data_IF_116155337480
#
_entry.id   IF_116155337480
#
_cell.length_a   1.000
_cell.length_b   1.000
_cell.length_c   1.000
_cell.angle_alpha   90.00
_cell.angle_beta   90.00
_cell.angle_gamma   90.00
#
_symmetry.space_group_name_H-M   'P 1'
#
loop_
_entity.id
_entity.type
_entity.pdbx_description
1 polymer ?
#
# COMPACT_ATOMS: atom_id res chain seq x y z
N UNK A 1 -12.28 -13.68 -7.81
CA UNK A 1 -11.15 -12.73 -7.18
C UNK A 1 -11.27 -12.03 -9.03
N UNK A 2 -10.79 -10.62 -8.89
CA UNK A 2 -10.59 -10.58 -9.72
C UNK A 2 -8.98 -10.08 -10.19
N UNK A 3 -8.19 -10.18 -11.60
CA UNK A 3 -6.71 -10.08 -11.52
C UNK A 3 -5.93 -9.33 -10.94
N UNK A 4 -6.55 -7.78 -10.58
CA UNK A 4 -5.88 -7.13 -9.32
C UNK A 4 -5.39 -7.96 -8.05
N UNK A 5 -6.85 -8.04 -7.37
CA UNK A 5 -6.84 -9.30 -6.44
C UNK A 5 -6.32 -10.10 -5.77
N UNK A 6 -5.78 -10.67 -7.15
CA UNK A 6 -5.20 -12.16 -7.63
C UNK A 6 -3.51 -11.55 -7.29
N UNK A 7 -3.51 -10.73 -7.82
CA UNK A 7 -1.53 -10.22 -7.61
C UNK A 7 -1.39 -10.01 -6.27
N UNK A 8 -2.68 -9.06 -5.86
CA UNK A 8 -2.15 -9.04 -4.21
C UNK A 8 -1.96 -10.13 -2.81
N UNK A 9 -3.05 -11.09 -3.68
CA UNK A 9 -3.33 -12.18 -2.75
C UNK A 9 -1.45 -13.33 -2.51
N UNK A 10 -0.70 -13.08 -4.32
CA UNK A 10 -0.07 -13.93 -4.37
C UNK A 10 1.13 -12.80 -3.81
N UNK A 11 1.29 -11.46 -3.90
CA UNK A 11 2.07 -10.86 -3.30
C UNK A 11 2.25 -10.50 -1.58
N UNK A 12 1.09 -11.06 -0.82
CA UNK A 12 0.68 -11.17 0.52
C UNK A 12 1.43 -12.78 0.85
N UNK A 13 1.08 -14.03 0.09
CA UNK A 13 1.48 -15.16 0.18
C UNK A 13 3.32 -15.02 -0.43
N UNK A 14 3.49 -14.42 -0.86
CA UNK A 14 5.00 -14.48 -1.52
C UNK A 14 5.76 -13.78 -0.11
N UNK A 15 5.25 -12.69 0.83
CA UNK A 15 6.08 -11.82 1.76
C UNK A 15 5.35 -13.12 3.07
N UNK A 16 4.50 -13.84 3.53
CA UNK A 16 3.95 -14.78 4.08
C UNK A 16 5.09 -15.70 4.54
N UNK A 17 5.23 -16.10 2.98
CA UNK A 17 6.37 -17.36 3.34
C UNK A 17 7.73 -16.94 3.28
N UNK A 18 8.14 -15.91 3.00
CA UNK A 18 9.55 -15.65 3.23
C UNK A 18 9.70 -14.99 4.91
N UNK A 19 8.68 -14.87 5.77
CA UNK A 19 8.21 -14.43 6.67
C UNK A 19 8.49 -15.76 8.03
N UNK A 20 7.45 -16.91 7.16
CA UNK A 20 7.73 -18.19 7.84
C UNK A 20 9.16 -18.91 7.95
N UNK A 21 9.80 -18.70 6.29
CA UNK A 21 11.60 -19.20 6.21
C UNK A 21 12.24 -18.69 7.24
N UNK A 22 12.04 -17.05 7.08
CA UNK A 22 12.83 -16.24 8.05
C UNK A 22 12.68 -16.97 9.45
N UNK A 23 11.27 -17.10 10.20
CA UNK A 23 11.24 -17.60 11.43
C UNK A 23 12.02 -19.44 11.84
N UNK A 24 11.33 -19.89 10.60
CA UNK A 24 12.18 -21.18 11.07
C UNK A 24 13.98 -21.09 11.32
N UNK A 25 14.47 -20.14 10.29
CA UNK A 25 15.69 -19.94 9.95
C UNK A 25 16.44 -19.75 11.73
N UNK A 26 15.51 -18.52 11.83
CA UNK A 26 15.26 -17.86 13.53
C UNK A 26 15.59 -19.35 14.57
N UNK A 27 14.56 -19.83 14.58
CA UNK A 27 14.33 -20.35 15.32
C UNK A 27 15.53 -21.90 15.42
N UNK A 28 15.53 -22.70 14.71
CA UNK A 28 17.10 -23.25 14.20
C UNK A 28 18.52 -22.80 14.94
N UNK A 29 19.01 -21.45 14.63
CA UNK A 29 19.74 -20.81 14.82
C UNK A 29 19.71 -20.39 16.01
N UNK A 30 18.72 -19.98 16.62
CA UNK A 30 18.46 -19.90 18.27
C UNK A 30 18.58 -21.07 19.32
N UNK A 31 18.30 -22.06 18.79
CA UNK A 31 18.67 -23.48 19.15
C UNK A 31 19.41 -24.55 19.08
N UNK A 32 20.25 -23.53 18.16
CA UNK A 32 22.02 -24.10 17.80
C UNK A 32 22.74 -22.80 18.91
N UNK A 33 22.25 -21.77 18.72
CA UNK A 33 23.10 -21.35 19.65
C UNK A 33 23.28 -21.31 21.24
N UNK A 34 21.83 -21.64 21.71
CA UNK A 34 21.33 -21.98 22.76
C UNK A 34 22.31 -23.52 23.01
N UNK A 35 22.35 -24.54 22.25
CA UNK A 35 22.99 -25.86 22.91
C UNK A 35 24.49 -25.23 23.04
N UNK A 36 24.92 -24.26 22.15
CA UNK A 36 26.76 -24.17 22.44
C UNK A 36 26.64 -23.59 23.63
N UNK A 37 25.83 -23.01 24.10
CA UNK A 37 25.49 -22.53 25.33
C UNK A 37 25.94 -23.46 26.66
N UNK A 38 24.88 -24.53 26.66
CA UNK A 38 24.95 -25.71 27.56
C UNK A 38 26.21 -26.49 27.51
N UNK A 39 27.20 -26.28 26.28
CA UNK A 39 28.36 -27.06 26.91
C UNK A 39 28.95 -26.27 27.96
N UNK A 40 28.70 -24.90 28.49
CA UNK A 40 29.38 -24.07 29.33
C UNK A 40 28.62 -24.12 30.51
N UNK A 41 29.17 -24.77 31.51
CA UNK A 41 28.75 -25.00 32.97
C UNK A 41 28.47 -23.51 33.47
N UNK A 42 27.40 -23.43 33.85
CA UNK A 42 26.77 -22.08 34.37
C UNK A 42 27.59 -21.60 35.43
N UNK A 43 28.16 -20.39 35.25
CA UNK A 43 28.61 -19.80 36.41
C UNK A 43 30.35 -20.25 36.18
N UNK A 44 30.94 -20.31 35.23
CA UNK A 44 32.21 -20.65 34.74
C UNK A 44 32.94 -19.15 34.50
N UNK A 45 33.71 -18.93 35.31
CA UNK A 45 34.64 -17.48 34.68
C UNK A 45 35.79 -17.64 33.63
N UNK A 46 35.85 -16.78 32.88
CA UNK A 46 36.62 -17.30 31.95
C UNK A 46 38.12 -17.29 32.75
N UNK A 47 38.93 -17.93 32.44
CA UNK A 47 40.21 -18.60 33.37
C UNK A 47 41.04 -17.67 32.04
N UNK A 48 41.57 -16.16 32.65
CA UNK A 48 42.41 -15.05 32.01
C UNK A 48 43.65 -15.29 32.78
N UNK A 49 44.63 -15.37 31.53
CA UNK A 49 46.36 -16.08 31.78
C UNK A 49 46.28 -17.12 31.31
N UNK A 50 45.69 -18.27 31.25
CA UNK A 50 45.25 -19.51 31.24
C UNK A 50 45.60 -20.41 29.35
N UNK A 51 46.28 -21.38 29.72
CA UNK A 51 46.70 -21.81 27.55
C UNK A 51 45.11 -21.68 27.05
N UNK A 52 43.89 -21.99 27.34
CA UNK A 52 43.09 -22.24 27.41
C UNK A 52 42.14 -20.58 27.04
N UNK A 53 42.66 -19.70 27.29
CA UNK A 53 42.16 -18.38 27.28
C UNK A 53 41.00 -17.76 26.04
N UNK A 54 41.88 -18.22 25.06
CA UNK A 54 41.57 -17.76 24.08
C UNK A 54 40.87 -18.56 23.09
N UNK A 55 40.60 -19.71 23.04
CA UNK A 55 39.97 -20.83 23.00
C UNK A 55 38.23 -20.69 23.21
N UNK A 56 38.43 -20.45 24.98
CA UNK A 56 37.03 -20.08 25.77
C UNK A 56 36.83 -18.37 24.79
N UNK A 57 37.55 -17.76 25.11
CA UNK A 57 36.75 -16.44 24.44
C UNK A 57 36.48 -16.42 23.33
N UNK A 58 37.17 -17.05 22.23
CA UNK A 58 36.82 -17.49 21.08
C UNK A 58 35.03 -18.32 20.65
N UNK A 59 35.20 -19.43 21.48
CA UNK A 59 34.10 -20.19 21.63
C UNK A 59 32.95 -19.23 22.26
N UNK A 60 32.84 -18.66 23.00
CA UNK A 60 31.40 -17.46 23.76
C UNK A 60 31.46 -16.24 22.93
N UNK A 61 32.31 -16.08 21.87
CA UNK A 61 32.21 -14.93 20.50
C UNK A 61 31.23 -15.66 19.79
N UNK A 62 31.37 -17.04 19.40
CA UNK A 62 30.52 -17.12 18.32
C UNK A 62 29.20 -17.65 18.99
N UNK A 63 29.13 -18.27 19.92
CA UNK A 63 27.94 -18.59 20.68
C UNK A 63 27.00 -16.87 20.38
N UNK A 64 27.57 -15.92 20.85
CA UNK A 64 27.09 -14.30 21.07
C UNK A 64 26.80 -14.06 19.20
N UNK A 65 27.46 -14.34 18.38
CA UNK A 65 27.45 -14.16 16.80
C UNK A 65 26.06 -14.95 16.50
N UNK A 66 26.01 -16.15 16.85
CA UNK A 66 24.86 -17.40 16.15
C UNK A 66 23.65 -16.49 16.95
N UNK A 67 23.58 -16.40 18.57
CA UNK A 67 22.24 -15.27 18.84
C UNK A 67 22.35 -14.55 17.67
N UNK A 68 23.08 -12.95 17.63
CA UNK A 68 22.85 -12.57 16.65
C UNK A 68 22.20 -12.24 15.65
N UNK A 69 22.88 -13.37 15.09
CA UNK A 69 22.07 -13.89 13.49
C UNK A 69 21.11 -14.62 13.60
N UNK A 70 20.21 -15.27 15.06
CA UNK A 70 19.10 -15.48 15.06
C UNK A 70 17.90 -14.62 15.37
N UNK A 71 18.65 -13.43 16.22
CA UNK A 71 17.31 -12.33 16.41
C UNK A 71 17.37 -11.41 15.33
N UNK A 72 18.23 -11.40 14.12
CA UNK A 72 18.56 -11.04 12.71
C UNK A 72 17.27 -11.54 11.74
N UNK A 73 17.79 -13.17 11.80
CA UNK A 73 16.76 -13.63 11.25
C UNK A 73 14.88 -13.05 11.75
N UNK A 74 14.53 -13.12 13.19
CA UNK A 74 13.51 -13.14 13.72
C UNK A 74 13.01 -11.36 13.28
N UNK A 75 14.36 -10.44 13.48
CA UNK A 75 13.36 -9.14 12.66
C UNK A 75 13.07 -9.11 11.40
N UNK A 76 13.73 -9.99 10.49
CA UNK A 76 13.70 -10.09 9.22
C UNK A 76 12.55 -10.63 9.05
N UNK A 77 12.10 -12.03 10.15
CA UNK A 77 10.96 -12.42 9.93
C UNK A 77 9.42 -11.42 10.24
N UNK A 78 9.78 -10.56 11.23
CA UNK A 78 8.73 -9.58 11.46
C UNK A 78 8.47 -8.52 10.58
N UNK A 79 9.78 -8.13 9.74
CA UNK A 79 9.91 -7.20 8.73
C UNK A 79 8.46 -7.48 7.60
N UNK A 80 8.81 -8.92 7.30
CA UNK A 80 7.65 -9.66 6.31
C UNK A 80 6.37 -9.65 6.67
N UNK A 81 6.23 -10.02 7.98
CA UNK A 81 4.90 -10.01 8.17
C UNK A 81 4.21 -8.79 8.12
N UNK A 82 5.11 -7.91 8.89
CA UNK A 82 4.22 -6.22 8.37
C UNK A 82 4.19 -6.03 7.25
N UNK A 83 5.12 -6.47 6.34
CA UNK A 83 5.00 -6.24 4.76
C UNK A 83 3.29 -7.16 4.02
N UNK A 84 3.42 -8.13 4.53
CA UNK A 84 2.46 -9.09 4.19
C UNK A 84 0.98 -8.26 4.70
N UNK A 85 0.57 -8.19 5.93
CA UNK A 85 -0.03 -6.97 7.11
C UNK A 85 -0.63 -5.88 6.02
N UNK A 86 0.24 -5.42 5.54
CA UNK A 86 0.47 -4.04 4.75
C UNK A 86 -0.37 -4.35 3.33
N UNK A 87 -0.19 -5.74 2.69
CA UNK A 87 -0.83 -5.34 1.47
C UNK A 87 -2.26 -5.80 1.86
N UNK A 88 -2.56 -4.64 0.54
CA UNK A 88 -4.03 -4.57 0.11
C UNK A 88 -5.27 -3.45 1.50
N UNK A 89 -4.10 -2.62 2.58
CA UNK A 89 -4.80 -1.86 3.57
C UNK A 89 -4.79 -0.54 2.69
N UNK A 90 -3.86 -0.11 1.59
CA UNK A 90 -3.83 0.97 0.94
C UNK A 90 -5.38 1.44 0.44
N UNK A 91 -5.86 2.20 0.16
CA UNK A 91 -7.34 2.63 -0.63
C UNK A 91 -7.60 2.37 -2.03
N UNK A 92 -8.74 2.09 -2.10
CA UNK A 92 -9.01 1.34 -3.50
C UNK A 92 -8.39 1.38 -4.75
N UNK A 93 -7.36 0.69 -5.72
CA UNK A 93 -6.37 1.57 -6.44
C UNK A 93 -7.33 1.82 -8.05
N UNK A 94 -6.37 2.49 -8.88
CA UNK A 94 -7.32 2.61 -10.04
C UNK A 94 -6.54 1.39 -10.93
N UNK A 95 -5.76 0.74 -10.33
CA UNK A 95 -5.52 -0.59 -11.26
C UNK A 95 -6.28 -1.49 -11.30
N UNK A 96 -7.27 -1.43 -10.23
CA UNK A 96 -8.52 -2.13 -10.06
C UNK A 96 -9.88 -2.44 -10.85
N UNK A 97 -9.93 -3.55 -11.96
CA UNK A 97 -11.06 -3.33 -12.72
C UNK A 97 -12.44 -2.91 -11.98
N UNK A 98 -12.11 -3.13 -11.15
CA UNK A 98 -13.77 -2.40 -9.91
C UNK A 98 -13.61 -1.78 -9.16
N UNK A 99 -12.63 -0.49 -9.65
CA UNK A 99 -12.43 0.67 -8.57
C UNK A 99 -13.41 1.38 -8.34
N UNK A 100 -14.37 1.72 -9.87
CA UNK A 100 -15.53 2.38 -9.67
C UNK A 100 -16.38 2.00 -9.20
N UNK A 101 -16.92 1.11 -9.12
CA UNK A 101 -17.78 0.25 -8.43
C UNK A 101 -17.91 0.08 -7.14
N UNK A 102 -16.71 0.13 -6.25
CA UNK A 102 -16.11 0.03 -4.96
C UNK A 102 -15.77 0.96 -4.76
N UNK A 103 -15.45 2.52 -5.26
CA UNK A 103 -15.50 3.69 -5.23
C UNK A 103 -17.30 4.40 -4.73
N UNK A 104 -18.23 3.74 -5.61
CA UNK A 104 -19.42 3.99 -5.76
C UNK A 104 -19.99 3.65 -4.60
N UNK A 105 -19.99 2.26 -3.84
CA UNK A 105 -20.23 1.34 -2.89
C UNK A 105 -20.08 2.30 -1.80
N UNK A 106 -18.50 2.94 -1.70
CA UNK A 106 -17.96 3.59 -0.47
C UNK A 106 -18.71 4.80 -0.42
N UNK A 107 -18.78 5.60 -1.39
CA UNK A 107 -19.88 6.90 -1.58
C UNK A 107 -21.22 6.70 -1.18
N UNK A 108 -22.14 5.45 -1.57
CA UNK A 108 -23.03 5.26 -1.23
C UNK A 108 -23.56 5.00 0.73
N UNK A 109 -22.28 4.35 1.51
CA UNK A 109 -22.01 4.12 2.46
C UNK A 109 -21.60 5.83 3.01
N UNK A 110 -21.16 6.67 2.97
CA UNK A 110 -20.79 7.77 3.16
C UNK A 110 -22.23 8.58 2.94
N UNK A 111 -22.62 8.62 1.89
CA UNK A 111 -24.31 8.96 1.60
C UNK A 111 -25.23 8.91 3.03
N UNK A 112 -25.41 7.59 3.10
CA UNK A 112 -26.02 6.59 4.21
C UNK A 112 -25.75 7.48 5.71
N UNK A 113 -24.20 7.55 6.14
CA UNK A 113 -23.96 7.93 7.04
C UNK A 113 -24.00 9.08 7.51
N UNK A 114 -24.09 10.09 5.86
CA UNK A 114 -24.69 11.67 6.51
C UNK A 114 -26.18 11.83 6.59
N UNK A 115 -27.38 11.12 6.16
CA UNK A 115 -28.84 11.22 6.45
C UNK A 115 -28.34 10.83 7.78
N UNK A 116 -27.99 9.48 8.37
CA UNK A 116 -28.05 9.42 9.26
C UNK A 116 -27.71 10.40 10.38
N UNK A 117 -26.51 10.92 10.50
CA UNK A 117 -26.40 11.84 11.62
C UNK A 117 -27.01 12.79 11.08
N UNK A 118 -27.44 13.37 10.12
CA UNK A 118 -28.06 14.37 10.21
C UNK A 118 -29.73 14.31 10.90
N UNK A 119 -30.39 13.41 10.75
CA UNK A 119 -31.37 12.82 11.32
C UNK A 119 -31.52 12.47 12.70
N UNK A 120 -30.12 12.20 13.16
CA UNK A 120 -30.05 11.52 15.00
C UNK A 120 -30.35 13.47 15.24
N UNK A 121 -29.40 14.09 14.86
CA UNK A 121 -29.03 15.46 15.12
C UNK A 121 -30.53 16.28 15.40
N UNK A 122 -31.35 16.05 14.01
CA UNK A 122 -32.55 16.52 14.31
C UNK A 122 -33.76 15.99 15.46
N UNK A 123 -33.64 14.90 15.62
CA UNK A 123 -34.21 13.94 16.83
C UNK A 123 -34.05 14.84 17.80
N UNK A 124 -32.82 15.03 18.65
CA UNK A 124 -31.98 15.37 19.25
C UNK A 124 -32.76 16.66 19.94
N UNK A 125 -32.46 17.83 19.04
CA UNK A 125 -32.74 18.96 18.50
C UNK A 125 -34.34 19.05 19.06
N UNK A 126 -35.47 18.35 18.54
CA UNK A 126 -36.76 18.25 18.31
C UNK A 126 -37.43 17.50 19.60
N UNK A 127 -36.61 16.79 20.32
CA UNK A 127 -37.01 16.75 21.42
C UNK A 127 -36.41 17.23 23.02
N UNK A 128 -37.03 17.43 24.51
CA UNK A 128 -36.91 18.18 25.15
C UNK A 128 -36.26 17.07 26.40
N UNK A 129 -36.93 15.89 26.19
CA UNK A 129 -36.49 15.10 27.59
C UNK A 129 -35.47 13.96 27.07
N UNK A 130 -34.22 13.18 27.92
CA UNK A 130 -33.59 12.14 27.37
C UNK A 130 -34.57 11.41 27.00
N UNK A 131 -35.29 11.25 28.29
CA UNK A 131 -36.39 9.81 27.08
C UNK A 131 -37.08 9.63 25.81
N UNK A 132 -37.38 11.03 25.85
CA UNK A 132 -38.01 11.15 24.60
C UNK A 132 -37.04 11.52 23.48
N UNK A 133 -35.87 11.78 23.79
CA UNK A 133 -34.77 11.51 22.59
C UNK A 133 -34.05 10.49 22.47
N UNK A 134 -34.08 9.24 23.05
CA UNK A 134 -33.51 7.71 23.65
C UNK A 134 -34.55 7.30 22.17
N UNK A 135 -36.28 7.63 22.55
CA UNK A 135 -37.01 6.79 21.76
C UNK A 135 -36.88 7.56 20.58
N UNK A 136 -36.57 8.83 20.14
CA UNK A 136 -36.88 9.00 19.00
C UNK A 136 -35.32 8.25 17.68
N UNK A 137 -34.16 8.12 18.62
CA UNK A 137 -33.33 7.58 18.14
C UNK A 137 -33.16 5.99 17.95
N UNK A 138 -33.74 5.64 18.91
CA UNK A 138 -34.04 3.87 18.60
C UNK A 138 -35.26 3.89 17.43
N UNK A 139 -36.46 4.41 17.23
CA UNK A 139 -37.09 4.79 16.00
C UNK A 139 -36.30 5.24 14.61
N UNK A 140 -34.73 5.64 14.57
CA UNK A 140 -34.06 5.45 13.84
C UNK A 140 -33.62 4.55 13.54
N UNK A 141 -33.45 3.84 14.30
CA UNK A 141 -32.79 2.48 14.32
C UNK A 141 -31.04 2.44 15.21
N UNK A 142 -31.06 3.09 15.66
CA UNK A 142 -29.97 3.15 16.97
C UNK A 142 -30.49 1.94 17.95
N UNK A 143 -29.33 1.82 18.71
CA UNK A 143 -29.61 0.26 19.91
C UNK A 143 -29.62 1.40 20.59
N UNK A 144 -30.85 1.72 22.09
CA UNK A 144 -30.16 2.14 23.36
C UNK A 144 -28.73 2.67 23.84
N UNK A 145 -28.28 2.12 23.57
CA UNK A 145 -26.88 1.97 23.97
C UNK A 145 -26.22 3.43 23.16
N UNK A 146 -26.32 3.03 21.90
CA UNK A 146 -25.37 4.49 20.93
C UNK A 146 -26.88 5.20 21.27
N UNK A 147 -27.94 5.24 21.34
CA UNK A 147 -29.10 6.51 21.59
C UNK A 147 -28.30 7.57 23.23
N UNK A 148 -28.39 6.90 24.06
CA UNK A 148 -27.37 6.89 25.38
C UNK A 148 -26.17 7.87 25.03
N UNK A 149 -25.16 6.95 24.54
CA UNK A 149 -23.78 7.39 24.41
C UNK A 149 -23.92 8.84 23.20
N UNK A 150 -24.72 9.00 22.58
CA UNK A 150 -24.56 10.37 22.08
C UNK A 150 -25.63 11.18 22.50
N UNK A 151 -26.47 11.25 23.51
CA UNK A 151 -26.94 12.39 24.40
C UNK A 151 -25.70 12.63 25.46
N UNK A 152 -24.57 11.69 25.68
CA UNK A 152 -23.45 12.13 26.69
C UNK A 152 -22.62 13.11 26.17
N UNK A 153 -22.64 14.11 26.70
CA UNK A 153 -21.88 15.22 26.23
C UNK A 153 -20.35 14.67 26.27
N UNK A 154 -20.44 15.63 24.46
CA UNK A 154 -18.48 15.30 24.61
C UNK A 154 -17.55 16.28 25.34
N UNK A 155 -16.41 16.60 25.37
CA UNK A 155 -15.44 17.19 25.79
C UNK A 155 -15.73 18.84 25.82
N UNK A 156 -16.33 19.50 25.08
CA UNK A 156 -17.09 20.56 24.45
C UNK A 156 -18.39 20.71 25.03
N UNK A 157 -19.00 19.94 25.53
CA UNK A 157 -20.19 19.70 25.87
C UNK A 157 -21.46 19.73 24.79
N UNK A 158 -21.02 18.99 23.84
CA UNK A 158 -22.01 19.00 22.89
C UNK A 158 -22.51 17.45 22.62
N UNK A 159 -23.69 17.52 22.28
CA UNK A 159 -24.40 16.29 22.23
C UNK A 159 -25.00 15.76 20.67
N UNK A 160 -25.02 14.72 20.47
CA UNK A 160 -25.19 14.00 18.96
C UNK A 160 -23.79 13.93 18.37
N UNK A 161 -23.87 14.17 16.82
CA UNK A 161 -23.07 14.11 15.80
C UNK A 161 -22.24 15.66 15.77
N UNK A 162 -21.24 15.84 16.32
CA UNK A 162 -20.48 17.24 15.77
C UNK A 162 -20.39 17.29 14.82
N UNK A 163 -20.43 18.42 14.74
CA UNK A 163 -20.46 19.77 13.15
C UNK A 163 -19.62 19.15 12.51
N UNK A 164 -17.87 19.00 13.07
CA UNK A 164 -16.73 18.35 12.25
C UNK A 164 -17.05 17.38 11.36
N UNK A 165 -17.67 16.16 12.10
CA UNK A 165 -17.50 14.95 11.75
C UNK A 165 -18.68 15.09 10.61
N UNK A 166 -20.35 15.85 10.45
CA UNK A 166 -20.54 15.96 9.32
C UNK A 166 -19.82 16.66 7.85
N UNK A 167 -19.04 17.78 8.32
CA UNK A 167 -17.86 18.55 7.41
C UNK A 167 -16.97 17.61 6.91
N UNK A 168 -16.42 17.04 7.78
CA UNK A 168 -15.08 15.85 7.33
C UNK A 168 -15.99 14.71 6.32
N UNK A 169 -16.95 14.50 6.23
CA UNK A 169 -18.02 13.15 5.92
C UNK A 169 -18.41 14.13 4.24
N UNK A 170 -18.77 14.87 4.21
CA UNK A 170 -19.04 15.86 3.66
C UNK A 170 -17.75 16.29 2.27
N UNK A 171 -16.21 16.55 2.91
CA UNK A 171 -15.26 16.64 2.47
C UNK A 171 -14.80 15.04 1.63
N UNK A 172 -14.82 14.17 2.59
CA UNK A 172 -14.79 12.94 1.76
C UNK A 172 -15.89 12.56 0.77
N UNK A 173 -17.30 12.41 1.08
CA UNK A 173 -17.90 12.50 -0.15
C UNK A 173 -17.67 13.36 -1.86
N UNK A 174 -17.19 14.59 -1.22
CA UNK A 174 -16.87 15.28 -2.66
C UNK A 174 -15.42 14.74 -3.15
N UNK A 175 -14.55 14.33 -2.64
CA UNK A 175 -13.30 13.76 -3.17
C UNK A 175 -13.18 12.63 -3.86
N UNK A 176 -14.32 11.46 -2.98
CA UNK A 176 -14.78 10.49 -4.19
C UNK A 176 -15.51 10.65 -5.17
N UNK A 177 -16.94 11.38 -5.49
CA UNK A 177 -17.22 11.90 -6.29
C UNK A 177 -16.04 12.49 -6.96
N UNK A 178 -15.07 13.11 -6.87
CA UNK A 178 -14.46 13.68 -8.18
C UNK A 178 -13.21 12.53 -8.68
N UNK A 179 -13.11 11.63 -7.92
CA UNK A 179 -11.63 10.37 -7.99
C UNK A 179 -13.31 9.27 -9.01
N UNK A 180 -14.36 9.17 -9.08
CA UNK A 180 -14.90 8.28 -9.57
C UNK A 180 -15.48 9.09 -11.10
N UNK A 181 -15.51 10.43 -11.41
CA UNK A 181 -15.58 11.04 -12.07
C UNK A 181 -14.21 11.24 -13.00
N UNK A 182 -12.82 11.50 -12.41
CA UNK A 182 -11.51 11.11 -12.60
C UNK A 182 -11.33 9.78 -13.89
N UNK A 183 -11.61 8.32 -12.78
CA UNK A 183 -11.61 7.24 -13.01
C UNK A 183 -12.62 7.11 -14.59
N UNK A 184 -13.99 7.45 -14.72
CA UNK A 184 -14.61 7.59 -15.23
C UNK A 184 -14.31 8.23 -16.63
N UNK A 185 -13.63 9.36 -16.92
CA UNK A 185 -12.96 9.75 -18.16
C UNK A 185 -12.12 9.11 -18.52
N UNK A 186 -10.98 8.48 -17.50
CA UNK A 186 -9.68 8.17 -18.06
C UNK A 186 -10.42 6.57 -18.52
N UNK A 187 -11.61 5.59 -18.17
CA UNK A 187 -12.26 4.31 -19.22
C UNK A 187 -12.49 4.74 -20.25
N UNK A 188 -13.11 6.27 -20.74
CA UNK A 188 -13.39 6.36 -21.62
C UNK A 188 -12.72 7.26 -22.78
N UNK A 189 -11.25 7.05 -22.61
CA UNK A 189 -10.46 7.77 -23.32
C UNK A 189 -10.06 6.31 -24.30
N UNK A 190 -10.02 7.07 -25.46
CA UNK A 190 -9.28 6.05 -26.08
C UNK A 190 -7.94 5.80 -26.30
N UNK A 191 -7.49 4.38 -26.56
CA UNK A 191 -6.22 4.10 -26.93
C UNK A 191 -4.68 5.20 -27.94
N UNK A 192 -3.70 5.17 -27.74
CA UNK A 192 -3.26 6.35 -28.54
C UNK A 192 -1.96 5.17 -28.90
N UNK A 193 -1.33 4.79 -30.19
CA UNK A 193 -0.54 4.37 -30.62
C UNK A 193 0.18 5.42 -31.46
N UNK A 194 1.34 5.58 -31.00
CA UNK A 194 2.52 6.42 -32.43
C UNK A 194 3.43 5.22 -32.58
N UNK A 195 4.23 4.89 -34.02
CA UNK A 195 5.61 4.49 -33.90
C UNK A 195 6.82 5.95 -34.15
N UNK A 196 7.34 5.99 -33.27
CA UNK A 196 9.00 6.67 -33.70
C UNK A 196 9.71 5.67 -34.52
N UNK A 197 10.78 6.29 -34.37
CA UNK A 197 12.20 5.90 -34.57
C UNK A 197 12.27 4.80 -34.21
N UNK A 198 12.40 3.39 -34.36
CA UNK A 198 12.90 1.98 -33.46
C UNK A 198 12.10 2.30 -32.33
N UNK A 199 10.77 2.67 -31.65
CA UNK A 199 9.98 2.50 -30.98
C UNK A 199 8.76 2.98 -31.22
N UNK A 200 7.72 2.10 -30.51
CA UNK A 200 6.14 2.42 -30.26
C UNK A 200 5.77 3.13 -29.54
N UNK A 201 5.47 3.83 -29.32
CA UNK A 201 4.29 4.52 -27.69
C UNK A 201 3.10 4.48 -27.87
N UNK A 202 2.62 4.05 -26.63
CA UNK A 202 1.32 3.06 -26.59
C UNK A 202 0.60 4.14 -25.51
N UNK A 203 -0.72 4.99 -25.74
CA UNK A 203 -1.30 4.77 -24.23
C UNK A 203 -2.49 4.09 -24.52
N UNK A 204 -2.33 3.30 -23.17
CA UNK A 204 -3.04 1.84 -23.17
C UNK A 204 -3.63 1.80 -21.90
N UNK A 205 -5.09 2.53 -22.16
CA UNK A 205 -6.44 2.62 -21.11
C UNK A 205 -6.77 1.77 -20.35
N UNK A 206 -6.80 0.17 -20.94
CA UNK A 206 -6.83 -1.10 -20.60
C UNK A 206 -5.96 -1.65 -18.97
N UNK A 207 -4.76 -1.32 -19.86
CA UNK A 207 -3.40 -1.34 -18.80
C UNK A 207 -3.41 -0.36 -18.12
N UNK A 208 -4.08 0.66 -17.96
CA UNK A 208 -4.04 1.93 -16.99
C UNK A 208 -2.35 2.45 -17.60
N UNK A 209 -1.73 2.39 -18.69
CA UNK A 209 -0.48 2.83 -18.72
C UNK A 209 0.12 3.50 -19.82
N UNK A 210 1.15 3.94 -19.82
CA UNK A 210 1.64 4.87 -20.46
C UNK A 210 3.32 3.61 -21.22
N UNK A 211 3.10 3.55 -22.18
CA UNK A 211 4.57 2.40 -22.62
C UNK A 211 5.21 3.25 -23.67
N UNK A 212 6.80 2.91 -23.78
CA UNK A 212 7.37 2.35 -24.73
C UNK A 212 7.68 1.13 -25.06
N UNK A 213 7.64 0.86 -25.99
CA UNK A 213 8.17 -0.61 -26.74
C UNK A 213 9.25 -0.61 -27.35
N UNK A 214 10.56 -0.82 -27.77
CA UNK A 214 11.19 -1.09 -28.34
C UNK A 214 11.65 -2.51 -28.95
N UNK A 215 12.33 -1.88 -30.02
CA UNK A 215 12.79 -3.48 -31.33
C UNK A 215 13.90 -3.95 -30.16
N UNK A 216 14.33 -3.01 -30.11
CA UNK A 216 15.70 -4.32 -28.90
C UNK A 216 16.07 -3.24 -27.79
N UNK A 217 17.37 -3.77 -26.94
CA UNK A 217 17.59 -2.95 -25.62
C UNK A 217 18.16 -1.26 -26.27
N UNK A 218 17.15 -0.70 -25.70
CA UNK A 218 18.14 1.05 -25.77
C UNK A 218 18.98 1.19 -25.22
N UNK A 219 20.00 1.84 -26.24
CA UNK A 219 21.19 2.33 -25.32
C UNK A 219 21.05 3.13 -23.96
N UNK A 220 22.20 3.36 -23.37
CA UNK A 220 22.17 3.99 -21.63
C UNK A 220 21.41 5.49 -21.97
N UNK A 221 21.93 6.59 -22.94
CA UNK A 221 20.87 7.59 -22.55
C UNK A 221 19.66 7.85 -23.04
N UNK A 222 18.84 7.09 -24.24
CA UNK A 222 17.51 6.54 -24.13
C UNK A 222 17.04 5.81 -22.92
N UNK A 223 17.74 4.94 -22.11
CA UNK A 223 17.14 4.42 -20.60
C UNK A 223 17.67 5.30 -19.84
N UNK A 224 18.32 6.41 -19.67
CA UNK A 224 18.49 7.44 -18.82
C UNK A 224 17.20 8.57 -19.00
N UNK A 225 17.06 9.24 -20.07
CA UNK A 225 15.81 9.78 -20.54
C UNK A 225 14.05 9.19 -19.88
N UNK A 226 14.25 7.61 -20.20
CA UNK A 226 13.10 7.00 -19.74
C UNK A 226 13.03 7.37 -18.15
N UNK A 227 13.89 6.65 -17.88
CA UNK A 227 14.10 7.01 -16.23
C UNK A 227 13.90 7.97 -15.44
N UNK A 228 14.53 9.61 -15.90
CA UNK A 228 14.33 10.96 -15.76
C UNK A 228 12.90 11.28 -15.42
N UNK A 229 12.20 10.80 -16.68
CA UNK A 229 10.38 10.71 -16.72
C UNK A 229 9.81 9.80 -15.98
N UNK A 230 10.52 9.44 -14.84
CA UNK A 230 9.63 8.18 -14.69
C UNK A 230 9.17 6.75 -15.33
N UNK A 231 9.62 6.47 -16.49
CA UNK A 231 9.02 5.94 -16.64
C UNK A 231 10.18 4.32 -16.51
N UNK A 232 9.29 3.10 -16.00
CA UNK A 232 10.04 1.63 -15.18
C UNK A 232 10.02 0.63 -16.45
N UNK A 233 11.52 0.03 -16.48
CA UNK A 233 11.61 -1.46 -17.42
C UNK A 233 10.37 -2.61 -16.75
N UNK A 234 9.57 -2.67 -17.79
CA UNK A 234 8.28 -4.02 -17.03
C UNK A 234 8.84 -5.27 -17.66
N UNK A 235 9.59 -6.07 -17.54
CA UNK A 235 10.20 -7.17 -18.03
C UNK A 235 8.92 -8.23 -18.32
N UNK A 236 8.02 -8.42 -17.28
CA UNK A 236 7.10 -9.30 -16.90
C UNK A 236 5.55 -8.84 -18.33
N UNK A 237 5.37 -7.83 -19.05
CA UNK A 237 4.50 -7.46 -19.58
C UNK A 237 4.97 -7.99 -21.40
N UNK A 238 4.07 -8.34 -22.14
CA UNK A 238 4.85 -8.49 -23.78
C UNK A 238 5.10 -7.13 -24.66
N UNK A 239 6.16 -7.52 -25.76
CA UNK A 239 7.30 -6.69 -26.16
C UNK A 239 8.34 -5.54 -24.74
N UNK A 240 8.62 -6.02 -22.97
CA UNK A 240 9.10 -5.77 -22.18
C UNK A 240 9.10 -4.13 -22.61
N UNK A 241 8.09 -3.25 -22.45
CA UNK A 241 7.64 -1.86 -21.92
C UNK A 241 8.77 -1.30 -21.07
N UNK A 242 8.85 -0.28 -21.67
CA UNK A 242 9.16 1.01 -20.15
C UNK A 242 7.82 1.44 -19.92
N UNK A 243 7.30 1.43 -19.01
CA UNK A 243 6.01 1.77 -18.70
C UNK A 243 5.83 3.14 -17.45
N UNK A 244 4.71 4.10 -17.42
CA UNK A 244 4.48 4.39 -16.44
C UNK A 244 2.97 4.57 -16.33
N UNK A 245 2.17 4.72 -15.07
CA UNK A 245 0.77 5.11 -14.96
C UNK A 245 0.18 6.12 -16.36
N UNK A 246 -0.73 5.61 -16.55
CA UNK A 246 -1.98 6.28 -17.45
C UNK A 246 -2.22 7.25 -16.45
N UNK A 247 -1.97 8.20 -16.55
CA UNK A 247 -2.00 9.85 -15.75
C UNK A 247 -1.76 11.15 -16.49
N UNK A 248 -2.31 12.38 -16.60
CA UNK A 248 -2.03 13.72 -17.30
C UNK A 248 -0.69 13.91 -17.35
N UNK A 249 -0.21 13.42 -15.84
CA UNK A 249 1.47 13.64 -15.79
C UNK A 249 2.31 12.15 -16.59
N UNK A 250 2.00 11.54 -16.77
CA UNK A 250 1.97 10.19 -17.43
C UNK A 250 2.14 10.59 -18.82
N UNK A 251 1.08 11.20 -19.27
CA UNK A 251 1.00 10.99 -21.01
C UNK A 251 1.71 12.23 -21.20
N UNK A 252 1.85 13.44 -20.37
CA UNK A 252 2.77 14.70 -20.57
C UNK A 252 4.12 13.71 -20.41
N UNK A 253 4.55 13.24 -19.70
CA UNK A 253 5.86 12.89 -19.72
C UNK A 253 6.47 12.15 -21.13
N UNK A 254 5.31 10.92 -21.30
CA UNK A 254 5.57 10.06 -22.61
C UNK A 254 5.32 11.41 -23.83
N UNK A 255 4.62 12.42 -23.79
CA UNK A 255 5.17 13.38 -25.28
C UNK A 255 6.92 13.57 -25.35
N UNK A 256 6.90 14.23 -23.94
CA UNK A 256 8.30 14.85 -24.10
C UNK A 256 9.23 13.89 -24.29
N UNK A 257 9.14 12.58 -23.70
CA UNK A 257 10.64 11.71 -24.40
C UNK A 257 10.36 11.02 -25.93
N UNK A 258 8.77 11.15 -25.90
CA UNK A 258 8.96 10.64 -27.46
C UNK A 258 9.45 11.90 -28.34
N UNK A 259 9.27 12.87 -28.66
CA UNK A 259 9.54 14.47 -28.94
C UNK A 259 11.29 14.19 -28.51
N UNK A 260 11.62 13.85 -27.17
CA UNK A 260 13.36 13.82 -27.27
C UNK A 260 14.55 12.70 -27.97
N UNK A 261 13.08 11.76 -27.92
CA UNK A 261 13.65 10.66 -28.74
C UNK A 261 14.15 10.64 -30.22
N UNK A 262 12.77 11.30 -30.62
CA UNK A 262 12.83 11.37 -32.39
C UNK A 262 14.28 12.86 -32.62
N UNK A 263 14.50 13.80 -31.63
CA UNK A 263 15.03 14.63 -31.77
C UNK A 263 16.53 14.21 -31.75
N UNK A 264 17.06 13.38 -30.73
CA UNK A 264 18.18 12.83 -30.96
C UNK A 264 18.73 12.30 -31.73
N UNK A 265 17.74 11.25 -32.76
CA UNK A 265 18.23 10.16 -33.80
C UNK A 265 18.24 11.39 -35.28
N UNK A 266 17.37 12.58 -35.05
CA UNK A 266 17.95 12.80 -36.37
C UNK A 266 19.15 13.88 -36.25
N UNK A 267 19.72 14.00 -35.51
CA UNK A 267 20.96 14.96 -35.13
C UNK A 267 22.57 13.78 -35.37
N UNK A 268 22.21 12.76 -35.84
CA UNK A 268 23.13 11.26 -36.10
C UNK A 268 22.56 11.37 -37.50
N UNK A 269 21.97 12.31 -38.35
CA UNK A 269 21.89 11.96 -40.44
C UNK A 269 21.94 12.94 -40.58
N UNK A 270 23.13 14.08 -39.88
CA UNK A 270 23.64 15.32 -40.52
C UNK A 270 25.24 15.15 -40.17
#
# INVERSE_FOLDING_TARGET
>A
MNRYEQRLADKKARYEERAERAARDSESTYRKARQMGEAIPFGQPILVGHHSEKRDRNYRDRIHNTYGKAFALQDKAKHYEQKAASVGTGGISSDDPDAIEKLRAELANMEAAQERMKAANKAIRTNKTAETQVAALVALGFSEKQAAQLLEKDFCGRIGFPDYALTNNNGNMRRVKGRIAELEKRRQRADVERTGQGFTYREDTEENRVMFVFDGKPDEATRQILRSHGFRFSPSRDGKPWVRQLNNAGIWNGQRVFEALNAARNGDNN
#
